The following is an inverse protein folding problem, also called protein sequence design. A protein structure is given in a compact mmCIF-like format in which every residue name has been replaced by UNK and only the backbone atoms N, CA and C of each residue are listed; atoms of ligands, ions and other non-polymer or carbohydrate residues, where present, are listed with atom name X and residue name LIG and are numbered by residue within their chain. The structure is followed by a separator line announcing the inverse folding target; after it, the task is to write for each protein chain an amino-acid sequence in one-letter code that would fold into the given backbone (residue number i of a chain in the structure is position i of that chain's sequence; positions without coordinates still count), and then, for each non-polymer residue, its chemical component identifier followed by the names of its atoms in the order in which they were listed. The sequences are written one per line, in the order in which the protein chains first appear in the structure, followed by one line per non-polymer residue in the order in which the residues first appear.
data_IF_358876711953
#
_entry.id   IF_358876711953
#
_cell.length_a   1.000
_cell.length_b   1.000
_cell.length_c   1.000
_cell.angle_alpha   90.00
_cell.angle_beta   90.00
_cell.angle_gamma   90.00
#
_symmetry.space_group_name_H-M   'P 1'
#
loop_
_entity.id
_entity.type
_entity.pdbx_description
1 polymer ?
#
# COMPACT_ATOMS: atom_id res chain seq x y z
N UNK A 1 -9.85 14.91 -0.32
CA UNK A 1 -8.61 14.13 -1.60
C UNK A 1 -8.15 13.23 -1.53
N UNK A 2 -7.67 12.58 -2.82
CA UNK A 2 -6.94 11.34 -2.53
C UNK A 2 -5.88 11.67 -3.49
N UNK A 3 -4.84 10.78 -3.01
CA UNK A 3 -3.46 10.85 -4.14
C UNK A 3 -3.34 9.02 -4.28
N UNK A 4 -3.32 8.56 -5.40
CA UNK A 4 -3.29 7.23 -6.05
C UNK A 4 -1.43 7.56 -6.76
N UNK A 5 -0.62 6.67 -6.37
CA UNK A 5 0.38 5.99 -7.24
C UNK A 5 0.73 4.68 -7.32
N UNK A 6 1.22 4.38 -8.40
CA UNK A 6 1.93 3.19 -8.55
C UNK A 6 2.84 3.52 -9.58
N UNK A 7 4.42 3.67 -9.04
CA UNK A 7 5.63 3.57 -9.55
C UNK A 7 6.66 3.01 -9.12
N UNK A 8 7.34 2.70 -10.33
CA UNK A 8 8.81 2.11 -9.76
C UNK A 8 10.01 2.58 -8.64
N UNK A 9 9.51 3.62 -8.78
CA UNK A 9 10.74 4.53 -7.63
C UNK A 9 10.01 4.08 -6.42
N UNK A 10 11.06 4.77 -5.20
CA UNK A 10 11.32 4.43 -4.24
C UNK A 10 9.81 5.11 -3.38
N UNK A 11 9.23 4.79 -2.71
CA UNK A 11 8.17 5.65 -1.88
C UNK A 11 8.50 6.07 -0.90
N UNK A 12 8.26 7.22 -0.85
CA UNK A 12 8.53 8.55 0.45
C UNK A 12 7.61 8.54 1.74
N UNK A 13 7.81 8.51 2.67
CA UNK A 13 7.14 8.50 3.84
C UNK A 13 7.23 10.09 4.00
N UNK A 14 8.01 10.62 4.42
CA UNK A 14 7.98 12.16 4.58
C UNK A 14 7.04 12.98 3.26
N UNK A 15 7.12 13.24 2.44
CA UNK A 15 5.97 13.48 1.59
C UNK A 15 4.47 12.78 1.46
N UNK A 16 4.12 11.62 2.10
CA UNK A 16 3.12 10.99 2.33
C UNK A 16 2.58 11.65 3.34
N UNK A 17 3.58 11.89 4.53
CA UNK A 17 3.01 12.22 6.06
C UNK A 17 2.90 13.86 5.20
N UNK A 18 3.36 14.78 4.71
CA UNK A 18 3.34 16.03 4.83
C UNK A 18 2.31 16.53 3.57
N UNK A 19 1.72 15.43 2.91
CA UNK A 19 0.46 15.66 2.23
C UNK A 19 -0.67 15.53 2.43
N UNK A 20 -0.53 14.17 3.78
CA UNK A 20 -2.24 13.73 4.16
C UNK A 20 -2.33 14.81 5.26
N UNK A 21 -1.56 15.55 5.99
CA UNK A 21 -1.97 16.61 7.11
C UNK A 21 -3.38 17.54 6.47
N UNK A 22 -4.62 17.51 6.92
CA UNK A 22 -5.20 18.49 6.55
C UNK A 22 -5.46 19.53 8.13
N UNK A 23 -5.76 20.81 7.87
CA UNK A 23 -6.43 21.58 9.10
C UNK A 23 -7.29 20.85 9.82
N UNK A 24 -8.10 20.18 9.43
CA UNK A 24 -9.64 19.45 10.16
C UNK A 24 -9.03 18.52 10.67
N UNK A 25 -8.01 17.78 10.77
CA UNK A 25 -8.24 16.24 10.86
C UNK A 25 -7.53 16.41 12.61
N UNK A 26 -8.22 15.69 13.36
CA UNK A 26 -7.58 15.33 14.25
C UNK A 26 -6.96 13.71 14.31
N UNK A 27 -6.87 12.78 13.63
CA UNK A 27 -5.86 12.04 13.40
C UNK A 27 -5.62 11.20 12.20
N UNK A 28 -4.10 10.83 12.27
CA UNK A 28 -3.33 10.15 11.26
C UNK A 28 -3.19 8.73 11.67
N UNK A 29 -3.76 7.89 10.67
CA UNK A 29 -3.47 6.59 10.48
C UNK A 29 -2.26 6.67 8.96
N UNK A 30 -1.13 5.83 9.15
CA UNK A 30 0.04 5.70 8.36
C UNK A 30 0.30 3.78 8.57
N UNK A 31 0.13 2.80 6.95
CA UNK A 31 0.56 1.60 7.15
C UNK A 31 1.83 2.04 6.12
N UNK A 32 2.58 1.16 6.49
CA UNK A 32 3.74 1.22 5.86
C UNK A 32 4.05 -0.09 5.88
N UNK A 33 3.96 -1.30 4.25
CA UNK A 33 4.45 -2.26 4.03
C UNK A 33 5.85 -2.54 4.23
N UNK A 34 6.62 -3.40 4.45
CA UNK A 34 7.91 -3.80 4.01
C UNK A 34 7.88 -5.31 3.56
N UNK A 35 9.12 -5.07 3.12
CA UNK A 35 9.45 -6.55 2.16
C UNK A 35 10.30 -7.30 3.70
N UNK A 36 9.61 -8.49 4.14
CA UNK A 36 9.99 -9.13 5.19
C UNK A 36 11.56 -10.02 4.59
N UNK A 37 12.37 -10.86 5.73
CA UNK A 37 13.34 -11.09 5.16
C UNK A 37 13.12 -12.61 5.18
N UNK A 38 11.98 -13.20 5.93
CA UNK A 38 11.66 -14.45 5.71
C UNK A 38 10.07 -14.78 5.33
N UNK A 39 9.74 -16.00 4.44
CA UNK A 39 8.13 -16.41 4.51
C UNK A 39 8.38 -17.59 4.66
N UNK A 40 7.60 -18.28 5.60
CA UNK A 40 7.81 -19.74 6.12
C UNK A 40 9.10 -20.11 6.28
N UNK A 41 9.94 -19.25 6.78
CA UNK A 41 11.13 -20.16 6.84
C UNK A 41 12.40 -19.86 6.08
N UNK A 42 12.09 -19.65 4.94
CA UNK A 42 12.98 -19.67 3.35
C UNK A 42 13.11 -17.95 3.59
N UNK A 43 14.73 -17.72 3.49
CA UNK A 43 15.64 -16.32 3.29
C UNK A 43 14.95 -15.66 2.15
N UNK A 44 14.15 -14.78 2.10
CA UNK A 44 14.06 -13.90 1.21
C UNK A 44 15.18 -12.98 0.41
N UNK A 45 15.48 -13.09 -0.64
CA UNK A 45 16.56 -12.34 -1.33
C UNK A 45 16.13 -11.04 -2.14
N UNK A 46 15.07 -11.54 -2.70
CA UNK A 46 14.31 -10.09 -3.12
C UNK A 46 12.88 -10.35 -3.80
N UNK A 47 12.06 -9.09 -3.46
CA UNK A 47 10.70 -9.07 -4.25
C UNK A 47 10.31 -8.55 -5.36
N UNK A 48 9.92 -9.19 -6.70
CA UNK A 48 9.49 -8.68 -7.92
C UNK A 48 8.47 -8.65 -7.34
N UNK A 49 7.80 -7.65 -8.16
CA UNK A 49 5.93 -6.55 -8.20
C UNK A 49 5.81 -6.21 -9.31
N UNK A 50 4.98 -6.64 -9.97
CA UNK A 50 4.22 -6.16 -11.14
C UNK A 50 2.48 -6.34 -11.70
N UNK A 51 1.90 -5.30 -12.31
CA UNK A 51 0.92 -4.83 -12.34
C UNK A 51 0.17 -4.45 -13.89
N UNK A 52 -0.93 -4.76 -14.23
CA UNK A 52 -1.84 -4.36 -15.07
C UNK A 52 -1.86 -2.73 -14.26
N UNK A 53 -1.10 -1.80 -15.00
CA UNK A 53 -1.26 -0.16 -13.87
C UNK A 53 -2.32 0.40 -14.05
N UNK A 54 -3.14 0.47 -15.43
CA UNK A 54 -3.95 1.09 -15.28
C UNK A 54 -5.63 0.46 -14.89
N UNK A 55 -5.91 -0.96 -14.91
CA UNK A 55 -6.34 -1.53 -13.94
C UNK A 55 -6.41 -1.44 -12.36
N UNK A 56 -4.56 -1.37 -12.23
CA UNK A 56 -4.63 -1.39 -10.48
C UNK A 56 -5.05 0.00 -9.94
N UNK A 57 -4.80 0.97 -10.88
CA UNK A 57 -4.97 2.55 -10.64
C UNK A 57 -6.49 2.61 -10.56
N UNK A 58 -7.47 2.14 -11.22
CA UNK A 58 -8.67 2.04 -11.10
C UNK A 58 -9.57 1.47 -9.80
N UNK A 59 -8.81 0.34 -10.03
CA UNK A 59 -9.21 -0.48 -8.93
C UNK A 59 -9.01 0.30 -7.37
N UNK A 60 -7.97 1.16 -7.45
CA UNK A 60 -7.16 1.77 -6.04
C UNK A 60 -8.60 2.84 -6.00
N UNK A 61 -8.50 3.62 -6.89
CA UNK A 61 -9.74 4.78 -7.01
C UNK A 61 -11.22 4.09 -6.47
N UNK A 62 -11.58 3.32 -6.87
CA UNK A 62 -12.74 2.85 -6.50
C UNK A 62 -12.74 2.13 -4.89
N UNK A 63 -11.43 1.71 -4.24
CA UNK A 63 -11.11 1.33 -3.07
C UNK A 63 -11.20 2.65 -2.06
N UNK A 64 -10.28 3.77 -2.66
CA UNK A 64 -10.34 4.83 -2.09
C UNK A 64 -11.67 5.75 -2.10
N UNK A 65 -12.73 5.82 -2.97
CA UNK A 65 -14.01 6.45 -3.15
C UNK A 65 -14.71 5.64 -2.17
N UNK A 66 -14.43 4.02 -2.33
CA UNK A 66 -15.65 3.36 -1.27
C UNK A 66 -15.59 4.09 0.62
N UNK A 67 -14.00 4.02 1.16
CA UNK A 67 -13.43 4.38 1.98
C UNK A 67 -13.78 5.70 2.49
N UNK A 68 -13.84 6.93 1.15
CA UNK A 68 -13.86 8.11 1.70
C UNK A 68 -15.37 8.35 1.99
N UNK A 69 -16.14 7.83 1.29
CA UNK A 69 -18.05 8.10 1.70
C UNK A 69 -18.28 7.37 2.93
N UNK A 70 -18.12 6.23 3.24
CA UNK A 70 -17.86 5.38 4.34
C UNK A 70 -17.65 5.93 5.92
N UNK A 71 -16.41 6.56 5.47
CA UNK A 71 -15.74 6.66 7.07
C UNK A 71 -15.62 8.45 7.02
N UNK A 72 -15.75 9.04 6.32
CA UNK A 72 -15.69 10.70 6.78
C UNK A 72 -14.41 11.47 7.23
N UNK A 73 -13.70 10.63 6.14
CA UNK A 73 -11.83 11.47 6.19
C UNK A 73 -11.92 12.08 5.75
N UNK A 74 -10.64 13.41 5.50
CA UNK A 74 -10.31 14.15 4.95
C UNK A 74 -9.74 14.38 3.41
N UNK A 75 -8.76 12.95 3.69
CA UNK A 75 -7.73 12.60 2.77
C UNK A 75 -7.45 11.24 2.94
N UNK A 76 -7.52 10.63 1.78
CA UNK A 76 -6.45 9.13 1.18
C UNK A 76 -5.66 9.64 0.78
N UNK A 77 -4.24 8.76 1.00
CA UNK A 77 -3.23 8.18 0.08
C UNK A 77 -2.46 6.79 -0.08
N UNK A 78 -2.86 6.53 -1.33
CA UNK A 78 -2.45 5.00 -1.28
C UNK A 78 -1.40 4.81 -2.57
N UNK A 79 0.04 4.79 -2.16
CA UNK A 79 0.81 4.28 -3.10
C UNK A 79 1.86 2.83 -2.93
N UNK A 80 2.05 2.87 -4.39
CA UNK A 80 2.71 1.08 -4.58
C UNK A 80 3.58 1.20 -5.31
N UNK A 81 4.49 0.41 -5.08
CA UNK A 81 5.58 0.12 -5.36
C UNK A 81 5.42 -0.99 -6.57
N UNK A 82 6.02 -1.06 -7.60
CA UNK A 82 6.31 -2.43 -8.45
C UNK A 82 7.95 -1.83 -8.65
N UNK A 83 8.14 -3.30 -9.74
CA UNK A 83 9.41 -3.67 -9.69
C UNK A 83 10.45 -4.63 -8.62
N UNK A 84 11.18 -4.36 -8.68
CA UNK A 84 12.43 -5.12 -7.94
C UNK A 84 12.65 -4.26 -6.51
N UNK A 85 12.05 -5.28 -5.57
CA UNK A 85 11.89 -4.29 -4.02
C UNK A 85 13.47 -5.62 -3.08
N UNK A 86 13.86 -4.84 -2.43
CA UNK A 86 14.59 -5.97 -1.58
C UNK A 86 14.70 -5.82 -0.39
N UNK A 87 14.92 -6.72 0.71
CA UNK A 87 14.95 -6.63 2.15
C UNK A 87 14.23 -5.72 2.70
N UNK A 88 13.47 -5.21 3.35
CA UNK A 88 13.41 -4.14 4.42
C UNK A 88 12.61 -2.62 3.48
N UNK A 89 12.88 -2.77 1.74
CA UNK A 89 12.31 -2.01 1.02
C UNK A 89 10.49 -1.60 1.06
N UNK A 90 9.95 -0.77 1.31
CA UNK A 90 8.76 -0.43 1.00
C UNK A 90 7.69 -0.40 -0.18
N UNK A 91 6.69 -1.75 -0.41
CA UNK A 91 6.39 -1.41 -1.59
C UNK A 91 4.80 -1.11 -1.61
N UNK A 92 4.35 -0.29 -0.35
CA UNK A 92 2.98 0.42 0.21
C UNK A 92 3.49 1.03 1.42
N UNK A 93 2.82 2.21 0.71
CA UNK A 93 2.18 3.25 1.70
C UNK A 93 0.73 3.75 2.01
N UNK A 94 0.12 3.35 2.75
CA UNK A 94 -1.61 3.87 3.04
C UNK A 94 -1.47 5.22 3.78
N UNK A 95 -1.80 5.98 3.65
CA UNK A 95 -2.34 7.33 5.27
C UNK A 95 -3.35 7.88 4.79
N UNK A 96 -4.33 7.89 6.06
CA UNK A 96 -5.39 8.68 5.95
C UNK A 96 -5.83 9.66 7.26
N UNK A 97 -6.21 10.64 6.89
CA UNK A 97 -6.28 11.82 7.76
C UNK A 97 -7.74 12.08 8.10
N UNK A 98 -8.07 11.84 9.02
CA UNK A 98 -9.49 12.10 9.77
C UNK A 98 -9.94 13.07 10.88
N UNK A 99 -11.01 13.18 11.56
CA UNK A 99 -11.22 14.41 11.98
C UNK A 99 -10.84 13.55 13.37
N UNK A 100 -11.42 12.01 13.78
CA UNK A 100 -11.46 11.50 14.75
C UNK A 100 -10.39 9.70 14.44
N UNK A 101 -9.99 9.08 15.26
CA UNK A 101 -8.60 8.46 14.88
C UNK A 101 -9.73 7.13 14.82
N UNK A 102 -11.06 6.70 15.10
CA UNK A 102 -11.77 5.61 14.40
C UNK A 102 -11.75 5.47 13.26
N UNK A 103 -12.18 6.79 12.29
CA UNK A 103 -12.80 7.24 10.77
C UNK A 103 -11.07 7.02 10.08
N UNK A 104 -10.01 7.43 11.01
CA UNK A 104 -8.79 6.67 10.31
C UNK A 104 -8.29 5.54 10.77
N UNK A 105 -8.30 4.55 11.56
CA UNK A 105 -8.34 3.13 12.10
C UNK A 105 -9.19 2.61 10.95
N UNK A 106 -10.25 2.50 10.70
CA UNK A 106 -10.95 1.80 10.37
C UNK A 106 -10.54 2.03 8.28
N UNK A 107 -10.45 3.26 7.59
CA UNK A 107 -10.59 2.88 6.42
C UNK A 107 -9.23 2.67 5.95
N UNK A 108 -8.03 2.78 6.78
CA UNK A 108 -6.77 2.85 6.45
C UNK A 108 -6.88 0.76 6.31
N UNK A 109 -7.34 0.17 7.46
CA UNK A 109 -7.76 -1.53 7.51
C UNK A 109 -8.23 -1.57 6.03
N UNK A 110 -9.43 -1.17 6.17
CA UNK A 110 -9.90 -1.50 5.07
C UNK A 110 -9.79 -1.75 3.96
N UNK A 111 -8.98 -0.47 3.61
CA UNK A 111 -8.19 -0.34 2.50
C UNK A 111 -7.19 -1.11 1.86
N UNK A 112 -5.98 -1.19 3.00
CA UNK A 112 -4.89 -2.49 2.98
C UNK A 112 -5.64 -3.94 2.53
N UNK A 113 -6.19 -3.96 3.47
CA UNK A 113 -7.37 -5.20 3.63
C UNK A 113 -7.98 -5.65 2.48
N UNK A 114 -8.61 -4.49 1.65
CA UNK A 114 -9.76 -4.95 -0.12
C UNK A 114 -8.46 -4.83 -1.09
N UNK A 115 -7.16 -4.14 -0.63
CA UNK A 115 -6.19 -3.94 -1.52
C UNK A 115 -5.47 -5.33 -1.77
N UNK A 116 -5.43 -5.88 -0.87
CA UNK A 116 -5.03 -7.19 -1.09
C UNK A 116 -5.47 -8.17 -1.68
N UNK A 117 -6.88 -7.57 -1.99
CA UNK A 117 -7.74 -9.17 -2.02
C UNK A 117 -7.93 -8.73 -3.61
N UNK A 118 -8.18 -7.63 -4.32
CA UNK A 118 -8.54 -7.12 -5.13
C UNK A 118 -8.03 -6.37 -6.10
N UNK A 119 -6.44 -5.99 -5.52
CA UNK A 119 -6.28 -5.16 -6.77
C UNK A 119 -4.71 -6.49 -7.28
N UNK A 120 -4.71 -6.12 -9.22
CA UNK A 120 -4.12 -7.29 -9.38
C UNK A 120 -2.77 -7.16 -9.46
N UNK A 121 -1.76 -7.44 -8.42
CA UNK A 121 -0.46 -7.26 -8.45
C UNK A 121 -0.04 -8.50 -8.20
N UNK A 122 1.03 -8.85 -8.52
CA UNK A 122 1.78 -9.84 -9.50
C UNK A 122 3.29 -9.79 -8.34
N UNK A 123 3.65 -11.13 -7.63
CA UNK A 123 4.32 -10.90 -6.74
C UNK A 123 5.59 -12.11 -7.24
N UNK A 124 6.68 -11.74 -7.13
CA UNK A 124 7.86 -12.86 -7.33
C UNK A 124 8.55 -12.86 -6.22
N UNK A 125 8.91 -14.03 -5.90
CA UNK A 125 9.79 -13.91 -4.20
C UNK A 125 10.69 -14.88 -4.72
N UNK A 126 12.13 -14.29 -4.59
CA UNK A 126 12.98 -15.49 -4.61
C UNK A 126 13.95 -15.40 -3.26
N UNK A 127 14.03 -16.86 -3.09
CA UNK A 127 14.71 -17.26 -1.75
C UNK A 127 15.88 -17.18 -2.12
N UNK A 128 17.06 -17.46 -0.89
CA UNK A 128 18.58 -17.93 -0.59
C UNK A 128 19.10 -19.07 -1.68
N UNK A 129 18.42 -20.27 -1.67
CA UNK A 129 18.64 -21.25 -2.30
C UNK A 129 17.79 -21.62 -3.56
N UNK A 130 17.85 -20.30 -4.46
CA UNK A 130 17.37 -20.03 -5.78
C UNK A 130 15.77 -20.63 -5.65
N UNK A 131 15.11 -20.95 -4.97
CA UNK A 131 13.76 -21.37 -5.00
C UNK A 131 13.02 -19.94 -5.48
N UNK A 132 11.94 -20.09 -5.84
CA UNK A 132 11.31 -19.17 -6.48
C UNK A 132 9.73 -19.19 -5.98
N UNK A 133 8.92 -18.27 -5.76
CA UNK A 133 7.70 -18.40 -5.67
C UNK A 133 6.51 -17.26 -6.14
N UNK A 134 5.93 -17.83 -7.06
CA UNK A 134 4.66 -16.60 -7.85
C UNK A 134 3.41 -16.59 -7.33
N UNK A 135 2.90 -15.76 -7.41
CA UNK A 135 1.44 -15.65 -6.81
C UNK A 135 0.95 -13.55 -7.17
N UNK A 136 -0.51 -13.78 -6.97
CA UNK A 136 -1.00 -12.69 -7.08
C UNK A 136 -1.46 -12.30 -6.10
N UNK A 137 -1.43 -10.92 -5.58
CA UNK A 137 -2.36 -10.29 -4.27
C UNK A 137 -2.02 -10.87 -3.19
N UNK A 138 -0.95 -10.45 -3.18
CA UNK A 138 0.35 -10.83 -1.59
C UNK A 138 -0.03 -10.68 -0.12
#
# INVERSE_FOLDING_TARGET
MIDIKITPKELNIRESLDWIVDAQCGGIDLFIGRVRPETLGNKVVQLELDTYTQMALNELQTIANYAKNKWNVQRILIHHRIGVLRVGDIPVIIAVSAEHRNAAFDACRYIIDTLKQTVPIWKKEIYEDGEVWVGANP
#
